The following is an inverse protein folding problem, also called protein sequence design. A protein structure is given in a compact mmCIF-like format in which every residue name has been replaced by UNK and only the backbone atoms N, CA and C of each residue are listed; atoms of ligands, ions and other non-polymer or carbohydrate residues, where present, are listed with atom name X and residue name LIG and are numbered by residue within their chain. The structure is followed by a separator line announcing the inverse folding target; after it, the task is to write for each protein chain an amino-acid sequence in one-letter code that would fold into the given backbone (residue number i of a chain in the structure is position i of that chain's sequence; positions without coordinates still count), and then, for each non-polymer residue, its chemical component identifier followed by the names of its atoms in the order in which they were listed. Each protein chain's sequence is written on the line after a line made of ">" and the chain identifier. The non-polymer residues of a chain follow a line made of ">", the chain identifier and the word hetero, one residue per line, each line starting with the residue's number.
data_IF_384431332486
#
_entry.id   IF_384431332486
#
_cell.length_a   1.000
_cell.length_b   1.000
_cell.length_c   1.000
_cell.angle_alpha   90.00
_cell.angle_beta   90.00
_cell.angle_gamma   90.00
#
_symmetry.space_group_name_H-M   'P 1'
#
loop_
_entity.id
_entity.type
_entity.pdbx_description
1 polymer ?
#
# COMPACT_ATOMS: atom_id res chain seq x y z
N UNK A 1 18.24 15.35 -30.46
CA UNK A 1 18.74 14.37 -29.47
C UNK A 1 18.25 13.19 -29.69
N UNK A 2 19.19 12.56 -30.02
CA UNK A 2 18.91 10.87 -30.30
C UNK A 2 19.10 9.70 -28.93
N UNK A 3 19.37 10.48 -28.05
CA UNK A 3 19.12 10.09 -26.42
C UNK A 3 18.16 9.54 -26.19
N UNK A 4 16.83 9.93 -26.64
CA UNK A 4 15.61 9.50 -25.45
C UNK A 4 15.04 8.34 -26.19
N UNK A 5 15.62 7.66 -27.85
CA UNK A 5 15.08 6.92 -28.76
C UNK A 5 15.60 5.65 -28.03
N UNK A 6 16.40 5.19 -27.71
CA UNK A 6 17.44 3.66 -26.75
C UNK A 6 16.92 3.56 -25.56
N UNK A 7 15.68 4.05 -24.74
CA UNK A 7 14.93 3.47 -23.57
C UNK A 7 14.47 2.38 -23.52
N UNK A 8 13.72 2.15 -24.71
CA UNK A 8 12.95 1.69 -24.84
C UNK A 8 13.14 0.31 -25.39
N UNK A 9 14.17 -0.38 -25.38
CA UNK A 9 14.77 -1.50 -25.15
C UNK A 9 15.53 -2.11 -24.76
N UNK A 10 15.42 -1.75 -23.38
CA UNK A 10 15.95 -2.39 -22.26
C UNK A 10 14.51 -3.57 -22.05
N UNK A 11 15.15 -5.12 -22.18
CA UNK A 11 14.46 -6.12 -21.90
C UNK A 11 14.04 -5.88 -20.37
N UNK A 12 12.96 -6.44 -20.03
CA UNK A 12 12.98 -6.38 -18.21
C UNK A 12 13.77 -7.20 -17.88
N UNK A 13 15.23 -7.36 -17.35
CA UNK A 13 15.85 -8.27 -15.92
C UNK A 13 14.81 -8.69 -14.63
N UNK A 14 14.84 -10.29 -15.58
CA UNK A 14 14.22 -10.80 -14.32
C UNK A 14 14.43 -10.73 -13.10
N UNK A 15 13.51 -10.35 -12.05
CA UNK A 15 14.06 -10.41 -10.42
C UNK A 15 14.73 -11.16 -9.74
N UNK A 16 14.76 -12.59 -10.28
CA UNK A 16 14.83 -13.59 -9.75
C UNK A 16 16.43 -14.20 -10.68
N UNK A 17 16.75 -13.11 -11.46
CA UNK A 17 18.35 -13.78 -11.77
C UNK A 17 19.65 -13.54 -10.82
N UNK A 18 20.19 -14.88 -10.81
CA UNK A 18 21.36 -14.69 -9.73
C UNK A 18 22.64 -14.14 -10.66
N UNK A 19 22.90 -13.31 -9.67
CA UNK A 19 24.30 -12.30 -10.39
C UNK A 19 25.35 -12.87 -9.46
N UNK A 20 25.94 -13.68 -9.39
CA UNK A 20 27.15 -14.11 -9.29
C UNK A 20 27.10 -15.75 -8.82
N UNK A 21 27.85 -16.69 -9.44
CA UNK A 21 28.36 -17.86 -9.25
C UNK A 21 29.71 -18.50 -8.52
N UNK A 22 30.04 -18.25 -7.70
CA UNK A 22 30.86 -19.39 -6.40
C UNK A 22 30.95 -18.79 -5.21
N UNK A 23 30.28 -20.01 -4.58
CA UNK A 23 30.48 -20.19 -3.03
C UNK A 23 30.28 -19.76 -2.16
N UNK A 24 29.20 -19.44 -1.97
CA UNK A 24 27.95 -18.63 -0.99
C UNK A 24 26.73 -17.85 -0.94
N UNK A 25 25.88 -18.09 -0.47
CA UNK A 25 24.53 -18.24 -0.08
C UNK A 25 24.33 -17.17 -1.57
N UNK A 26 22.97 -17.51 -2.04
CA UNK A 26 22.38 -16.79 -3.86
C UNK A 26 22.34 -15.18 -3.24
N UNK A 27 22.87 -14.22 -3.27
CA UNK A 27 22.22 -13.10 -3.34
C UNK A 27 21.86 -12.81 -4.30
N UNK A 28 20.39 -11.83 -4.19
CA UNK A 28 19.28 -12.17 -4.87
C UNK A 28 18.89 -9.96 -4.88
N UNK A 29 19.01 -9.72 -6.21
CA UNK A 29 18.90 -8.02 -6.36
C UNK A 29 17.85 -7.67 -5.22
N UNK A 30 17.21 -8.09 -4.76
CA UNK A 30 15.83 -7.83 -4.07
C UNK A 30 16.87 -7.06 -2.23
N UNK A 31 18.16 -7.95 -2.00
CA UNK A 31 18.61 -8.11 -0.85
C UNK A 31 19.12 -6.50 -0.80
N UNK A 32 19.51 -5.98 -2.02
CA UNK A 32 20.64 -4.44 -1.47
C UNK A 32 19.30 -3.53 -1.39
N UNK A 33 18.28 -3.86 -2.05
CA UNK A 33 16.73 -2.67 -2.25
C UNK A 33 16.41 -2.63 -0.52
N UNK A 34 16.56 -3.56 0.14
CA UNK A 34 15.73 -3.57 1.37
C UNK A 34 16.54 -2.89 2.21
N UNK A 35 17.27 -2.77 2.48
CA UNK A 35 18.11 -2.37 4.18
C UNK A 35 17.96 -0.89 4.38
N UNK A 36 17.91 0.15 3.95
CA UNK A 36 18.37 1.46 4.50
C UNK A 36 16.96 2.52 3.99
N UNK A 37 16.96 2.78 2.62
CA UNK A 37 16.18 3.93 2.42
C UNK A 37 14.76 3.56 2.14
N UNK A 38 14.37 2.32 2.84
CA UNK A 38 12.99 1.65 2.40
C UNK A 38 12.73 1.84 3.97
N UNK A 39 13.06 1.77 5.30
CA UNK A 39 12.25 1.56 6.55
C UNK A 39 12.00 3.36 6.80
N UNK A 40 12.46 4.70 6.38
CA UNK A 40 12.45 5.95 7.06
C UNK A 40 11.24 6.52 6.12
N UNK A 41 10.90 5.84 4.84
CA UNK A 41 9.62 5.52 4.13
C UNK A 41 8.75 4.99 3.96
N UNK A 42 8.84 3.92 4.87
CA UNK A 42 7.77 3.22 5.21
C UNK A 42 7.30 3.21 6.51
N UNK A 43 8.32 4.50 7.44
CA UNK A 43 7.94 5.17 8.51
C UNK A 43 6.98 6.39 8.46
N UNK A 44 7.55 6.94 7.46
CA UNK A 44 6.61 7.95 7.51
C UNK A 44 5.23 7.57 6.88
N UNK A 45 5.32 6.71 5.65
CA UNK A 45 4.31 6.39 5.46
C UNK A 45 3.02 5.96 6.48
N UNK A 46 3.39 5.07 7.14
CA UNK A 46 2.90 4.56 8.17
C UNK A 46 2.36 5.71 9.02
N UNK A 47 3.28 6.80 9.41
CA UNK A 47 2.81 7.99 10.15
C UNK A 47 2.07 8.47 9.55
N UNK A 48 1.88 9.31 8.46
CA UNK A 48 0.59 9.32 7.42
C UNK A 48 -0.58 8.86 7.40
N UNK A 49 -0.41 7.54 7.30
CA UNK A 49 -2.18 6.97 7.44
C UNK A 49 -2.76 6.74 8.54
N UNK A 50 -2.03 6.65 9.35
CA UNK A 50 -2.10 6.63 11.09
C UNK A 50 -3.13 8.06 11.54
N UNK A 51 -2.32 9.17 10.69
CA UNK A 51 -2.96 10.47 11.13
C UNK A 51 -4.20 10.75 10.06
N UNK A 52 -4.14 10.23 9.09
CA UNK A 52 -5.24 10.30 8.08
C UNK A 52 -6.58 9.50 8.56
N UNK A 53 -6.50 8.09 9.61
CA UNK A 53 -7.31 7.86 10.34
C UNK A 53 -7.86 8.19 11.37
N UNK A 54 -7.16 8.96 12.05
CA UNK A 54 -7.85 9.49 12.84
C UNK A 54 -8.91 10.91 12.61
N UNK A 55 -8.77 11.54 11.22
CA UNK A 55 -9.93 12.03 10.64
C UNK A 55 -11.30 11.54 10.40
N UNK A 56 -11.35 10.19 10.59
CA UNK A 56 -12.55 9.48 10.69
C UNK A 56 -13.11 9.47 11.74
N UNK A 57 -14.76 9.27 11.56
CA UNK A 57 -15.44 8.94 12.65
C UNK A 57 -15.46 7.52 12.82
N UNK A 58 -15.81 7.62 14.12
CA UNK A 58 -15.36 5.81 14.85
C UNK A 58 -16.12 5.06 14.15
N UNK A 59 -17.27 5.08 13.29
CA UNK A 59 -17.59 3.84 12.71
C UNK A 59 -16.95 3.87 11.35
N UNK A 60 -16.87 5.02 10.88
CA UNK A 60 -15.82 4.72 9.46
C UNK A 60 -14.19 4.17 10.12
N UNK A 61 -13.53 4.34 10.98
CA UNK A 61 -12.71 4.23 11.23
C UNK A 61 -12.79 2.62 11.47
N UNK A 62 -13.18 2.16 12.03
CA UNK A 62 -14.05 0.54 12.43
C UNK A 62 -14.25 0.08 11.20
N UNK A 63 -14.86 0.10 10.16
CA UNK A 63 -15.15 0.23 9.01
C UNK A 63 -14.12 -0.51 8.07
N UNK A 64 -12.86 1.15 8.22
CA UNK A 64 -11.44 0.74 7.26
C UNK A 64 -10.77 -0.20 8.06
N UNK A 65 -10.86 -0.51 8.88
CA UNK A 65 -10.17 -1.35 9.68
C UNK A 65 -10.34 -2.91 9.61
N UNK A 66 -11.52 -3.19 9.63
CA UNK A 66 -12.14 -4.28 9.11
C UNK A 66 -11.62 -4.71 7.87
N UNK A 67 -11.48 -4.17 6.73
CA UNK A 67 -11.75 -3.73 5.83
C UNK A 67 -10.06 -4.25 4.99
N UNK A 68 -9.54 -3.39 5.43
CA UNK A 68 -7.91 -3.27 4.78
C UNK A 68 -6.82 -3.46 5.95
N UNK A 69 -7.19 -4.11 7.27
CA UNK A 69 -6.75 -4.69 7.96
C UNK A 69 -6.78 -5.92 8.15
N UNK A 70 -8.37 -6.07 8.61
CA UNK A 70 -8.23 -7.51 8.87
C UNK A 70 -8.98 -8.18 7.88
N UNK A 71 -8.90 -7.70 6.38
CA UNK A 71 -9.20 -8.15 4.85
C UNK A 71 -10.47 -8.71 4.58
N UNK A 72 -11.85 -8.49 5.47
CA UNK A 72 -13.03 -8.58 5.32
C UNK A 72 -13.52 -8.20 4.30
N UNK A 73 -14.23 -8.94 3.37
CA UNK A 73 -15.71 -8.17 2.51
C UNK A 73 -16.29 -7.67 3.01
N UNK A 74 -17.14 -6.76 2.10
CA UNK A 74 -17.74 -5.88 2.25
C UNK A 74 -19.48 -6.34 3.14
N UNK A 75 -19.19 -7.60 2.33
CA UNK A 75 -20.61 -8.17 2.74
C UNK A 75 -20.27 -8.84 4.28
N UNK A 76 -19.23 -9.24 4.14
CA UNK A 76 -18.98 -9.79 6.29
C UNK A 76 -18.94 -8.45 6.74
N UNK A 77 -18.49 -7.38 6.56
CA UNK A 77 -18.63 -5.84 7.73
C UNK A 77 -19.97 -5.36 7.95
N UNK A 78 -21.17 -5.92 6.28
CA UNK A 78 -22.38 -5.00 6.30
C UNK A 78 -23.08 -6.05 7.59
N UNK A 79 -23.04 -7.42 7.35
CA UNK A 79 -23.73 -8.41 8.18
C UNK A 79 -23.08 -8.10 9.96
N UNK A 80 -22.18 -8.36 10.12
CA UNK A 80 -21.30 -7.57 11.43
C UNK A 80 -21.57 -5.98 12.35
N UNK A 81 -21.84 -5.46 11.15
CA UNK A 81 -22.31 -3.80 11.57
C UNK A 81 -23.95 -3.67 11.71
N UNK A 82 -24.91 -4.60 11.10
CA UNK A 82 -25.66 -4.25 10.96
C UNK A 82 -26.46 -3.33 10.26
N UNK A 83 -25.15 -3.45 8.69
CA UNK A 83 -26.13 -2.08 8.04
C UNK A 83 -26.27 -3.11 6.32
N UNK A 84 -26.48 -2.49 5.33
CA UNK A 84 -26.26 -2.76 3.87
C UNK A 84 -25.42 -2.91 3.10
N UNK A 85 -24.84 -3.62 2.56
CA UNK A 85 -23.47 -3.31 1.51
C UNK A 85 -23.41 -2.65 0.69
N UNK A 86 -24.42 -1.58 0.52
CA UNK A 86 -24.66 -0.48 -0.16
C UNK A 86 -23.89 0.68 0.82
N UNK A 87 -24.74 0.83 2.08
CA UNK A 87 -23.73 1.53 3.14
C UNK A 87 -22.49 1.26 3.20
N UNK A 88 -22.24 0.56 4.18
CA UNK A 88 -20.96 0.02 3.80
C UNK A 88 -19.77 0.68 2.65
N UNK A 89 -20.29 0.75 1.57
CA UNK A 89 -19.52 1.07 0.32
C UNK A 89 -19.79 2.50 0.23
N UNK A 90 -21.03 3.06 0.88
CA UNK A 90 -20.89 4.95 0.99
C UNK A 90 -20.03 5.10 1.88
N UNK A 91 -20.49 4.32 3.34
CA UNK A 91 -18.84 4.94 4.12
C UNK A 91 -17.63 4.58 4.07
N UNK A 92 -17.27 3.55 3.43
CA UNK A 92 -15.92 3.21 2.69
C UNK A 92 -15.45 4.28 1.80
N UNK A 93 -16.46 5.10 0.88
CA UNK A 93 -15.84 5.94 -0.28
C UNK A 93 -15.91 7.28 0.67
N UNK A 94 -16.72 7.89 0.99
CA UNK A 94 -16.61 8.75 2.54
C UNK A 94 -15.21 8.72 3.15
N UNK A 95 -15.00 7.70 4.02
CA UNK A 95 -13.73 7.12 4.92
C UNK A 95 -12.37 7.70 3.51
N UNK A 96 -12.14 6.60 2.74
CA UNK A 96 -11.21 6.77 1.43
C UNK A 96 -10.80 7.86 1.24
N UNK A 97 -12.43 9.18 0.66
CA UNK A 97 -12.18 10.35 0.33
C UNK A 97 -11.29 11.52 1.52
N UNK A 98 -11.48 11.04 2.59
CA UNK A 98 -11.16 11.83 4.16
C UNK A 98 -9.83 11.52 3.65
N UNK A 99 -9.41 10.42 3.86
CA UNK A 99 -8.20 9.99 4.05
C UNK A 99 -7.41 10.63 2.68
N UNK A 100 -7.90 10.70 1.81
CA UNK A 100 -6.87 11.21 0.69
C UNK A 100 -6.52 12.62 0.86
N UNK A 101 -7.52 13.11 1.34
CA UNK A 101 -7.16 14.58 1.38
C UNK A 101 -6.05 14.91 2.60
N UNK A 102 -6.06 14.21 3.66
CA UNK A 102 -4.91 14.38 4.25
C UNK A 102 -3.89 13.92 3.87
N UNK A 103 -3.86 12.69 3.30
CA UNK A 103 -2.20 11.93 2.87
C UNK A 103 -1.89 12.80 1.63
N UNK A 104 -2.82 13.70 0.61
CA UNK A 104 -2.09 14.45 -0.42
C UNK A 104 -1.75 15.70 0.35
N UNK A 105 -1.80 16.07 1.28
CA UNK A 105 -1.40 17.87 2.06
C UNK A 105 -0.14 17.57 2.64
N UNK A 106 -0.10 15.97 2.86
CA UNK A 106 1.12 15.54 3.81
C UNK A 106 2.68 15.89 2.65
#
# INVERSE_FOLDING_TARGET
>A
DIVYALDAIQAPMSLQEPVYSDGGDALYVMDQISDHKNKEEKWVESLSLQAAMEHLNERERYIISLRFFDGRTQMEVARDVGISQAQVSRLEKNALRIMRQYLVES
#
